data_IF_881592327335
#
_entry.id   IF_881592327335
#
_cell.length_a   1.000
_cell.length_b   1.000
_cell.length_c   1.000
_cell.angle_alpha   90.00
_cell.angle_beta   90.00
_cell.angle_gamma   90.00
#
_symmetry.space_group_name_H-M   'P 1'
#
loop_
_entity.id
_entity.type
_entity.pdbx_description
1 polymer ?
#
# COMPACT_ATOMS: atom_id res chain seq x y z
N UNK A 1 10.67 10.08 1.66
CA UNK A 1 10.75 10.78 2.44
C UNK A 1 10.93 9.75 3.61
N UNK A 2 11.77 9.26 4.24
CA UNK A 2 12.35 8.33 5.21
C UNK A 2 11.09 8.63 6.15
N UNK A 3 10.78 7.06 6.45
CA UNK A 3 9.72 6.94 7.69
C UNK A 3 9.82 7.34 8.82
N UNK A 4 9.45 7.91 9.30
CA UNK A 4 9.70 8.61 10.87
C UNK A 4 10.05 7.15 11.85
N UNK A 5 10.98 7.43 12.68
CA UNK A 5 10.79 6.00 13.31
C UNK A 5 9.71 5.58 14.34
N UNK A 6 9.56 4.84 14.68
CA UNK A 6 8.36 4.24 15.83
C UNK A 6 8.85 4.46 17.02
N UNK A 7 8.31 4.30 18.10
CA UNK A 7 8.06 4.04 19.45
C UNK A 7 8.88 2.54 19.73
N UNK A 8 9.23 2.38 21.19
CA UNK A 8 10.02 0.83 21.35
C UNK A 8 8.56 0.12 21.38
N UNK A 9 8.99 -1.36 21.09
CA UNK A 9 7.73 -2.19 21.19
C UNK A 9 7.16 -2.26 22.75
N UNK A 10 7.61 -2.10 23.41
CA UNK A 10 7.19 -2.02 24.74
C UNK A 10 6.37 -0.72 25.34
N UNK A 11 6.75 -0.02 24.86
CA UNK A 11 5.39 1.30 24.67
C UNK A 11 4.61 1.33 23.74
N UNK A 12 4.58 0.96 22.47
CA UNK A 12 3.29 0.77 22.00
C UNK A 12 2.26 -0.61 22.31
N UNK A 13 2.99 -1.65 22.34
CA UNK A 13 2.00 -2.62 23.14
C UNK A 13 1.47 -2.47 24.93
N UNK A 14 1.89 -1.83 25.25
CA UNK A 14 1.77 -0.49 26.73
C UNK A 14 0.25 -0.08 26.65
N UNK A 15 0.18 0.14 25.60
CA UNK A 15 -0.97 1.26 25.00
C UNK A 15 -1.98 0.41 24.03
N UNK A 16 -1.71 -0.12 23.12
CA UNK A 16 -2.76 -0.65 21.91
C UNK A 16 -2.74 -1.93 21.84
N UNK A 17 -3.33 -1.92 21.40
CA UNK A 17 -3.48 -4.07 20.91
C UNK A 17 -4.47 -3.73 19.48
N UNK A 18 -3.98 -5.05 18.90
CA UNK A 18 -4.67 -5.09 17.34
C UNK A 18 -5.65 -5.69 17.55
N UNK A 19 -6.74 -5.33 17.15
CA UNK A 19 -7.97 -5.51 16.79
C UNK A 19 -8.89 -5.58 15.70
N UNK A 20 -9.30 -7.33 15.34
CA UNK A 20 -10.35 -7.13 14.06
C UNK A 20 -11.47 -6.23 13.90
N UNK A 21 -11.97 -6.19 14.94
CA UNK A 21 -13.25 -5.70 15.05
C UNK A 21 -13.50 -3.92 15.01
N UNK A 22 -11.80 -3.32 15.04
CA UNK A 22 -11.47 -1.50 15.67
C UNK A 22 -11.10 -1.37 14.00
N UNK A 23 -12.46 -0.27 13.38
CA UNK A 23 -12.45 0.31 11.80
C UNK A 23 -10.79 0.48 11.59
N UNK A 24 -10.10 0.80 12.56
CA UNK A 24 -8.63 0.98 12.39
C UNK A 24 -7.75 -0.32 12.66
N UNK A 25 -8.34 -1.13 13.26
CA UNK A 25 -6.80 -2.05 13.61
C UNK A 25 -6.82 -2.26 14.99
N UNK A 26 -6.76 -0.91 15.70
CA UNK A 26 -6.32 -0.95 16.82
C UNK A 26 -7.21 -0.19 18.01
N UNK A 27 -6.93 -1.14 19.10
CA UNK A 27 -7.75 -0.71 20.06
C UNK A 27 -6.70 0.10 21.55
N UNK A 28 -7.80 0.89 22.53
CA UNK A 28 -6.85 1.20 23.41
C UNK A 28 -6.50 0.09 24.59
N UNK A 29 -5.64 -0.20 24.86
CA UNK A 29 -5.81 -0.59 26.54
C UNK A 29 -5.37 0.10 27.31
N UNK A 30 -4.47 0.99 27.20
CA UNK A 30 -4.17 2.08 27.90
C UNK A 30 -4.37 3.43 27.56
N UNK A 31 -5.76 3.82 27.81
CA UNK A 31 -5.97 5.40 27.73
C UNK A 31 -5.13 6.63 27.46
N UNK A 32 -4.16 7.12 26.96
CA UNK A 32 -3.46 8.57 27.27
C UNK A 32 -4.09 9.66 27.41
N UNK A 33 -5.14 9.96 27.13
CA UNK A 33 -6.00 11.07 27.62
C UNK A 33 -7.41 10.82 28.11
N UNK A 34 -8.46 11.69 29.02
CA UNK A 34 -9.44 11.57 29.46
C UNK A 34 -10.86 11.56 28.37
N UNK A 35 -10.46 11.88 26.91
CA UNK A 35 -11.14 11.24 25.79
C UNK A 35 -11.08 9.52 25.02
N UNK A 36 -10.32 9.23 25.39
CA UNK A 36 -10.37 7.94 25.18
C UNK A 36 -10.93 6.84 26.33
N UNK A 37 -11.21 5.64 25.82
CA UNK A 37 -11.60 4.77 26.65
C UNK A 37 -10.86 3.37 26.61
N UNK A 38 -11.09 2.31 27.45
CA UNK A 38 -10.15 0.97 27.45
C UNK A 38 -11.05 -0.03 26.14
N UNK A 39 -10.65 -0.32 25.42
CA UNK A 39 -11.36 -1.07 24.13
C UNK A 39 -12.03 -0.43 23.40
N UNK A 40 -12.29 0.94 23.58
CA UNK A 40 -12.69 1.63 22.01
C UNK A 40 -11.28 1.61 21.13
N UNK A 41 -11.82 2.00 19.51
CA UNK A 41 -11.32 2.19 19.09
C UNK A 41 -10.03 3.20 18.92
N UNK A 42 -8.75 3.18 18.51
CA UNK A 42 -7.38 3.49 18.47
C UNK A 42 -7.35 3.99 17.24
N UNK A 43 -6.88 5.76 17.09
CA UNK A 43 -7.04 6.41 15.67
C UNK A 43 -7.68 7.09 15.05
N UNK A 44 -7.40 8.06 14.24
CA UNK A 44 -8.63 9.24 13.16
C UNK A 44 -7.63 8.53 12.12
N UNK A 45 -8.34 8.75 10.97
CA UNK A 45 -8.18 8.89 9.01
C UNK A 45 -8.07 10.39 9.27
N UNK A 46 -7.23 10.83 8.58
CA UNK A 46 -6.86 11.72 8.02
C UNK A 46 -6.49 11.61 6.08
N UNK A 47 -7.55 12.55 6.25
CA UNK A 47 -7.93 13.06 4.61
C UNK A 47 -8.39 11.59 3.73
N UNK A 48 -8.95 11.11 4.45
CA UNK A 48 -9.79 10.05 3.97
C UNK A 48 -8.54 8.65 2.94
N UNK A 49 -7.59 8.74 3.28
CA UNK A 49 -6.33 8.07 2.72
C UNK A 49 -5.59 6.78 4.07
N UNK A 50 -5.45 7.29 5.63
CA UNK A 50 -4.43 6.28 6.30
C UNK A 50 -5.07 6.72 7.44
N UNK A 51 -5.42 5.87 8.54
CA UNK A 51 -5.78 6.04 9.61
C UNK A 51 -3.85 6.25 10.55
N UNK A 52 -4.35 7.05 11.50
CA UNK A 52 -3.28 7.89 12.45
C UNK A 52 -3.42 7.76 13.57
N UNK A 53 -2.69 7.45 14.77
CA UNK A 53 -2.82 7.37 16.10
C UNK A 53 -1.74 8.67 16.67
N UNK A 54 -2.19 8.81 17.64
CA UNK A 54 -1.03 10.12 18.36
C UNK A 54 -0.91 9.32 19.40
N UNK A 55 0.91 9.22 19.92
CA UNK A 55 1.58 8.64 20.91
C UNK A 55 2.40 9.52 21.29
N UNK A 56 2.73 9.88 22.59
CA UNK A 56 4.00 10.77 22.96
C UNK A 56 3.97 11.83 21.93
N UNK A 57 2.56 12.72 21.31
CA UNK A 57 2.90 14.31 20.94
C UNK A 57 3.30 13.59 19.09
N UNK A 58 3.35 12.13 19.02
CA UNK A 58 4.08 12.05 17.70
C UNK A 58 2.72 11.64 17.13
N UNK A 59 2.29 11.78 15.64
CA UNK A 59 1.31 10.72 14.56
C UNK A 59 2.28 10.22 14.23
N UNK A 60 1.47 8.85 14.15
CA UNK A 60 2.29 7.64 13.68
C UNK A 60 1.42 6.51 13.08
N UNK A 61 1.21 6.33 12.09
CA UNK A 61 0.51 5.58 10.82
C UNK A 61 0.09 4.88 11.27
N UNK A 62 -1.26 4.01 11.20
CA UNK A 62 -1.90 3.01 12.30
C UNK A 62 -0.86 1.57 11.44
N UNK A 63 -1.05 1.27 10.26
CA UNK A 63 -0.61 0.10 9.60
C UNK A 63 0.84 -0.04 9.98
N UNK A 64 1.63 0.85 10.24
CA UNK A 64 2.70 0.65 10.64
C UNK A 64 3.20 0.22 11.99
N UNK A 65 2.17 0.98 12.94
CA UNK A 65 2.42 0.27 14.39
C UNK A 65 1.50 -1.33 14.40
N UNK A 66 0.64 -1.56 13.47
CA UNK A 66 0.29 -3.29 13.59
C UNK A 66 1.16 -4.10 12.94
N UNK A 67 1.85 -3.52 11.72
CA UNK A 67 3.04 -4.56 11.72
C UNK A 67 4.45 -4.94 12.65
N UNK A 68 4.56 -3.55 13.20
CA UNK A 68 5.72 -3.75 13.93
C UNK A 68 4.95 -4.31 15.54
N UNK A 69 3.72 -4.09 16.03
CA UNK A 69 3.22 -5.08 16.73
C UNK A 69 3.15 -6.04 16.95
N UNK A 70 2.39 -6.90 15.78
CA UNK A 70 2.55 -8.14 15.21
C UNK A 70 3.80 -8.77 14.81
N UNK A 71 4.65 -8.30 14.19
CA UNK A 71 6.06 -8.60 13.83
C UNK A 71 7.06 -8.88 14.76
N UNK A 72 7.49 -7.68 15.39
CA UNK A 72 8.37 -7.06 16.94
C UNK A 72 9.77 -7.21 15.91
N UNK A 73 9.46 -6.64 14.81
CA UNK A 73 10.74 -6.56 13.88
C UNK A 73 10.96 -5.31 13.16
N UNK A 74 12.78 -4.21 13.47
CA UNK A 74 12.86 -3.06 13.30
C UNK A 74 11.91 -2.82 11.92
N UNK A 75 11.46 -1.82 11.32
CA UNK A 75 10.49 -1.42 10.72
C UNK A 75 11.20 0.16 9.83
N UNK A 76 12.21 0.40 10.90
CA UNK A 76 12.86 1.55 10.50
C UNK A 76 13.18 2.49 8.92
N UNK A 77 13.52 1.22 8.34
CA UNK A 77 14.50 1.56 6.64
C UNK A 77 13.35 1.42 5.51
N UNK A 78 12.25 0.72 6.34
CA UNK A 78 11.29 0.09 5.13
C UNK A 78 9.99 0.55 5.38
N UNK A 79 9.35 0.75 4.14
CA UNK A 79 7.76 0.60 4.03
C UNK A 79 6.88 -0.45 4.06
N UNK A 80 5.58 -0.08 4.66
CA UNK A 80 4.58 -1.00 4.90
C UNK A 80 3.65 -0.47 3.99
N UNK A 81 3.36 -1.52 2.81
CA UNK A 81 2.65 -1.68 1.83
C UNK A 81 1.08 -2.52 2.22
N UNK A 82 -0.07 -1.80 1.37
CA UNK A 82 -1.11 -2.39 1.52
C UNK A 82 -1.46 -3.31 0.32
N UNK A 83 -1.61 -4.33 0.41
CA UNK A 83 -1.18 -5.67 -0.67
C UNK A 83 -2.76 -5.59 -1.85
N UNK A 84 -3.94 -5.01 -0.82
CA UNK A 84 -5.22 -4.61 -1.93
C UNK A 84 -5.16 -2.98 -2.48
N UNK A 85 -3.88 -2.04 -1.79
CA UNK A 85 -4.49 -0.61 -2.26
C UNK A 85 -5.08 0.19 -1.70
N UNK A 86 -5.82 -0.74 -0.64
CA UNK A 86 -6.79 0.00 0.59
C UNK A 86 -6.10 0.29 1.50
N UNK A 87 -5.72 1.72 1.62
CA UNK A 87 -4.97 2.07 2.82
C UNK A 87 -6.00 2.12 4.13
N UNK A 88 -7.07 1.48 4.19
CA UNK A 88 -8.06 1.94 4.86
C UNK A 88 -7.99 0.25 6.09
N UNK A 89 -7.71 -0.54 5.09
CA UNK A 89 -7.80 -1.75 5.42
C UNK A 89 -6.29 -2.02 5.60
N UNK A 90 -5.99 -2.26 7.16
CA UNK A 90 -5.26 -2.45 8.15
C UNK A 90 -4.78 -3.41 8.88
N UNK A 91 -5.59 -5.03 8.29
CA UNK A 91 -5.74 -6.05 8.83
C UNK A 91 -4.39 -6.43 8.37
N UNK A 92 -3.37 -7.44 9.38
CA UNK A 92 -2.08 -7.84 8.91
C UNK A 92 -1.63 -8.94 7.87
N UNK A 93 -3.18 -9.59 7.23
CA UNK A 93 -2.86 -10.35 6.43
C UNK A 93 -2.44 -9.54 5.10
N UNK A 94 -3.09 -8.44 5.06
CA UNK A 94 -3.17 -7.25 3.78
C UNK A 94 -1.78 -6.42 3.91
N UNK A 95 -1.14 -6.28 4.81
CA UNK A 95 0.71 -5.47 5.42
C UNK A 95 1.97 -6.32 4.88
N UNK A 96 2.91 -5.75 4.29
CA UNK A 96 3.42 -6.51 3.62
C UNK A 96 5.18 -5.21 3.74
N UNK A 97 5.85 -5.70 4.31
CA UNK A 97 7.15 -5.08 4.06
C UNK A 97 7.67 -4.67 2.28
N UNK A 98 7.47 -3.35 2.13
CA UNK A 98 7.47 -3.02 0.87
C UNK A 98 9.21 -2.44 0.68
N UNK A 99 9.57 -2.14 -0.27
CA UNK A 99 10.60 -1.12 -1.36
C UNK A 99 9.58 0.19 -1.75
N UNK A 100 10.43 1.38 -1.95
CA UNK A 100 9.49 2.22 -2.91
C UNK A 100 9.29 1.68 -4.26
N UNK A 101 10.50 0.92 -4.47
CA UNK A 101 9.98 0.27 -5.88
C UNK A 101 8.94 -0.27 -6.18
N UNK A 102 8.93 -1.35 -5.06
CA UNK A 102 7.84 -2.48 -4.83
C UNK A 102 6.12 -2.11 -5.12
N UNK A 103 6.24 -0.30 -4.00
CA UNK A 103 4.93 -0.07 -3.93
C UNK A 103 4.97 1.05 -5.17
N UNK A 104 5.52 1.04 -5.87
CA UNK A 104 5.18 2.04 -7.16
C UNK A 104 4.66 0.71 -8.53
N UNK A 105 4.97 -0.64 -8.52
CA UNK A 105 4.70 -1.63 -8.80
C UNK A 105 3.23 -1.94 -8.64
N UNK A 106 2.82 -1.84 -7.29
CA UNK A 106 1.32 -2.13 -7.02
C UNK A 106 0.43 -0.93 -7.22
N UNK A 107 1.05 0.20 -7.43
CA UNK A 107 -0.21 1.14 -8.07
C UNK A 107 -0.70 0.83 -8.86
N UNK A 108 -2.08 1.51 -9.47
CA UNK A 108 -3.28 1.85 -10.32
C UNK A 108 -2.30 2.41 -11.12
N UNK A 109 -3.02 2.23 -12.44
CA UNK A 109 -2.75 3.24 -13.65
C UNK A 109 -2.73 4.30 -13.47
N UNK A 110 -2.26 5.42 -13.93
CA UNK A 110 -2.69 6.95 -13.69
C UNK A 110 -4.24 7.25 -14.74
N UNK A 111 -5.42 7.82 -13.77
CA UNK A 111 -6.33 8.55 -14.26
C UNK A 111 -6.08 9.64 -15.57
N UNK A 112 -5.21 9.94 -16.10
CA UNK A 112 -5.51 10.90 -17.31
C UNK A 112 -4.39 9.74 -18.38
N UNK A 113 -4.39 8.57 -19.11
CA UNK A 113 -4.49 7.58 -19.79
C UNK A 113 -5.33 7.36 -20.70
N UNK A 114 -4.54 7.20 -22.07
CA UNK A 114 -5.66 7.29 -22.70
C UNK A 114 -6.45 5.52 -22.85
N UNK A 115 -5.86 4.82 -21.75
CA UNK A 115 -6.03 3.64 -21.56
C UNK A 115 -6.76 3.54 -19.70
N UNK A 116 -7.76 3.05 -19.66
CA UNK A 116 -8.11 2.36 -17.72
C UNK A 116 -7.22 1.51 -17.44
N UNK A 117 -6.08 0.68 -18.14
CA UNK A 117 -5.64 -0.35 -18.17
C UNK A 117 -4.30 0.26 -17.67
N UNK A 118 -3.40 -0.02 -16.68
CA UNK A 118 -2.08 -0.01 -16.14
C UNK A 118 -1.23 -0.35 -17.78
N UNK A 119 -0.16 0.53 -17.80
CA UNK A 119 0.87 -0.05 -18.88
C UNK A 119 0.51 -0.23 -20.35
N UNK A 120 -0.71 0.06 -20.69
CA UNK A 120 -1.69 0.20 -21.97
C UNK A 120 -1.77 2.13 -22.36
N UNK A 121 -1.15 2.05 -23.24
CA UNK A 121 -1.48 3.48 -24.14
C UNK A 121 -1.60 3.26 -25.62
N UNK A 122 -2.04 4.11 -26.03
CA UNK A 122 -2.75 4.25 -26.76
C UNK A 122 -1.57 4.63 -28.52
N UNK A 123 -0.93 4.19 -29.15
CA UNK A 123 -0.18 5.04 -30.35
C UNK A 123 -1.04 5.21 -31.24
N UNK A 124 -1.12 6.74 -31.34
CA UNK A 124 -1.37 7.58 -32.66
C UNK A 124 -1.16 7.10 -33.75
N UNK A 125 0.46 7.25 -33.66
CA UNK A 125 1.36 6.93 -35.54
C UNK A 125 0.94 5.86 -35.64
N UNK A 126 0.96 4.84 -35.04
CA UNK A 126 0.91 3.17 -35.12
C UNK A 126 -0.40 2.87 -35.57
N UNK A 127 -1.66 3.38 -34.80
CA UNK A 127 -2.62 3.21 -34.62
C UNK A 127 -3.03 2.04 -33.93
N UNK A 128 -2.51 1.43 -32.85
CA UNK A 128 -2.67 0.47 -32.12
C UNK A 128 -2.03 0.74 -30.64
N UNK A 129 -3.11 0.05 -29.72
CA UNK A 129 -2.59 -0.15 -28.42
C UNK A 129 -1.42 -0.62 -28.12
N UNK A 130 -0.02 0.21 -27.41
CA UNK A 130 0.98 -0.02 -26.78
C UNK A 130 1.23 -0.87 -25.62
N UNK A 131 1.30 -2.14 -25.01
CA UNK A 131 1.77 -2.24 -24.26
C UNK A 131 3.17 -1.96 -23.60
N UNK A 132 3.47 -1.58 -22.05
CA UNK A 132 4.97 -1.20 -21.52
C UNK A 132 5.08 -1.36 -20.03
N UNK A 133 5.81 -2.09 -19.26
CA UNK A 133 5.64 -1.96 -18.10
C UNK A 133 7.81 -1.42 -17.91
N UNK A 134 7.31 -0.63 -16.61
CA UNK A 134 8.48 0.07 -15.86
C UNK A 134 9.40 -1.04 -14.94
N UNK A 135 10.47 -1.36 -15.20
CA UNK A 135 11.68 -1.78 -14.05
C UNK A 135 12.60 -1.45 -14.09
N UNK A 136 13.00 -1.22 -12.40
CA UNK A 136 14.34 -0.39 -12.03
C UNK A 136 14.35 1.28 -13.00
N UNK A 137 13.53 2.22 -13.06
CA UNK A 137 12.99 2.89 -13.51
C UNK A 137 13.42 2.93 -15.01
N UNK A 138 13.09 1.89 -15.66
CA UNK A 138 13.63 1.48 -17.22
C UNK A 138 12.03 1.45 -17.67
N UNK A 139 11.53 2.04 -18.97
CA UNK A 139 10.58 1.14 -19.58
C UNK A 139 10.78 0.62 -20.45
N UNK A 140 10.43 -0.76 -20.58
CA UNK A 140 10.55 -1.91 -21.27
C UNK A 140 9.24 -2.02 -22.06
N UNK A 141 9.22 -2.31 -23.43
CA UNK A 141 8.31 -2.15 -24.08
C UNK A 141 7.99 -3.84 -24.02
N UNK A 142 6.56 -3.86 -24.32
CA UNK A 142 5.85 -5.75 -24.31
C UNK A 142 5.05 -5.63 -25.86
N UNK A 143 4.62 -4.99 -26.48
CA UNK A 143 4.04 -5.31 -27.74
C UNK A 143 3.45 -3.59 -28.36
N UNK A 144 2.72 -3.90 -29.49
CA UNK A 144 1.53 -3.21 -29.98
C UNK A 144 0.68 -4.56 -30.53
N UNK A 145 -0.48 -4.26 -30.07
CA UNK A 145 -2.17 -4.95 -29.89
C UNK A 145 -3.28 -4.10 -30.67
N UNK A 146 -4.03 -4.54 -31.31
CA UNK A 146 -5.07 -4.61 -31.61
C UNK A 146 -6.21 -3.93 -30.99
N UNK A 147 -5.79 -4.64 -30.09
CA UNK A 147 -7.49 -4.52 -29.16
C UNK A 147 -6.64 -4.19 -27.43
N UNK A 148 -7.00 -3.49 -27.00
CA UNK A 148 -7.08 -2.82 -25.63
C UNK A 148 -6.97 -3.55 -24.31
N UNK A 149 -7.44 -4.69 -24.35
CA UNK A 149 -7.45 -6.16 -23.26
C UNK A 149 -6.46 -7.33 -23.81
N UNK A 150 -5.86 -7.26 -25.19
CA UNK A 150 -4.84 -8.21 -25.30
C UNK A 150 -3.45 -7.21 -25.09
N UNK A 151 -3.44 -6.12 -25.24
CA UNK A 151 -2.24 -5.07 -24.66
C UNK A 151 -2.24 -5.34 -23.18
N UNK A 152 -3.55 -5.26 -22.13
CA UNK A 152 -3.74 -5.28 -20.65
C UNK A 152 -3.09 -7.01 -20.29
N UNK A 153 -3.80 -7.63 -21.26
CA UNK A 153 -3.46 -9.18 -20.77
C UNK A 153 -1.75 -9.67 -20.98
N UNK A 154 -1.65 -9.06 -22.23
CA UNK A 154 -0.30 -8.87 -22.45
C UNK A 154 1.21 -8.09 -21.29
N UNK A 155 0.21 -7.20 -20.84
CA UNK A 155 0.94 -6.43 -19.55
C UNK A 155 0.86 -7.25 -18.14
N UNK A 156 -0.07 -8.07 -17.67
CA UNK A 156 -0.41 -8.70 -16.57
C UNK A 156 0.83 -9.67 -16.75
N UNK A 157 1.05 -11.12 -17.71
CA UNK A 157 1.66 -11.83 -18.04
C UNK A 157 3.51 -10.99 -17.63
N UNK A 158 3.49 -9.92 -18.47
CA UNK A 158 5.00 -9.70 -17.90
C UNK A 158 5.10 -8.97 -16.93
N UNK A 159 4.02 -8.12 -15.95
CA UNK A 159 3.83 -7.96 -14.67
C UNK A 159 4.01 -8.74 -13.60
N UNK A 160 3.68 -10.02 -13.72
CA UNK A 160 4.03 -11.15 -13.33
C UNK A 160 4.99 -11.91 -13.03
N UNK A 161 6.14 -11.86 -13.82
CA UNK A 161 7.34 -12.31 -14.43
C UNK A 161 8.05 -11.19 -13.43
N UNK A 162 8.28 -9.69 -13.72
CA UNK A 162 8.65 -9.00 -13.49
C UNK A 162 8.48 -8.76 -12.17
N UNK A 163 7.33 -8.29 -11.57
CA UNK A 163 7.41 -8.41 -10.38
C UNK A 163 6.46 -9.13 -9.43
N UNK A 164 6.40 -10.13 -9.69
CA UNK A 164 5.94 -10.62 -8.82
C UNK A 164 4.65 -10.33 -8.14
N UNK A 165 4.71 -10.86 -6.65
CA UNK A 165 3.78 -10.36 -5.47
C UNK A 165 3.63 -8.95 -5.64
N UNK A 166 4.29 -8.36 -5.98
CA UNK A 166 4.07 -7.27 -6.37
C UNK A 166 3.43 -6.22 -7.46
N UNK A 167 3.35 -7.67 -8.35
CA UNK A 167 2.72 -6.99 -9.60
C UNK A 167 1.35 -6.27 -9.49
N UNK A 168 0.51 -5.08 -9.85
CA UNK A 168 -0.60 -4.34 -10.24
C UNK A 168 -1.10 -5.31 -11.10
N UNK A 169 -2.27 -5.89 -11.29
CA UNK A 169 -2.92 -6.85 -12.31
C UNK A 169 -3.93 -5.94 -12.78
N UNK A 170 -4.14 -5.70 -14.16
CA UNK A 170 -5.34 -5.55 -14.29
C UNK A 170 -6.75 -6.49 -14.70
N UNK A 171 -7.75 -5.79 -14.41
CA UNK A 171 -9.00 -6.51 -14.38
C UNK A 171 -9.30 -7.06 -15.80
N UNK A 172 -9.04 -8.04 -16.84
CA UNK A 172 -9.28 -8.25 -18.13
C UNK A 172 -9.80 -9.71 -18.26
#
# INVERSE_FOLDING_TARGET
MKPKPLPSFHDLNSVFEISTTSPSGLIWKKPTCTKQKVNQPAGHMRNNKYWYVSFNRQQLLVHRVIYFLYHQTDISNVTIDHIDQNTLNNSINNLRISTHQEQQCNKKGKQNSSSKYKGVNWSKSLKKWRASICVNKKRMHIGYYANEIEAAKAYNAAAEKLHGTFAFLNDV
#
